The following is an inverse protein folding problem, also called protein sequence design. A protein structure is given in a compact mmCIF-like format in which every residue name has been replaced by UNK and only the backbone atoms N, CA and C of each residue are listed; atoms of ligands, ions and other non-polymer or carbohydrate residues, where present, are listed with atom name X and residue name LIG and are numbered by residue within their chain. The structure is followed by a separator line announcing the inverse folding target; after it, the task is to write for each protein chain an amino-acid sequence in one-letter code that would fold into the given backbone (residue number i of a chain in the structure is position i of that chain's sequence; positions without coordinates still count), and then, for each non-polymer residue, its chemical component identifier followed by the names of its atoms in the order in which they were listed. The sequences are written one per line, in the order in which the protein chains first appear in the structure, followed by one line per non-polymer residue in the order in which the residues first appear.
data_IF_943952918706
#
_entry.id   IF_943952918706
#
_cell.length_a   1.000
_cell.length_b   1.000
_cell.length_c   1.000
_cell.angle_alpha   90.00
_cell.angle_beta   90.00
_cell.angle_gamma   90.00
#
_symmetry.space_group_name_H-M   'P 1'
#
loop_
_entity.id
_entity.type
_entity.pdbx_description
1 polymer ?
#
# COMPACT_ATOMS: atom_id res chain seq x y z
N UNK A 1 4.73 30.15 62.24
CA UNK A 1 5.62 29.92 61.07
C UNK A 1 4.81 29.40 60.17
N UNK A 2 4.52 29.69 58.83
CA UNK A 2 3.42 29.37 58.16
C UNK A 2 4.50 29.04 56.95
N UNK A 3 4.47 27.11 57.06
CA UNK A 3 5.27 26.68 55.31
C UNK A 3 4.27 26.73 54.61
N UNK A 4 4.30 27.49 53.48
CA UNK A 4 3.70 27.55 52.17
C UNK A 4 4.23 26.74 51.31
N UNK A 5 3.03 25.54 51.16
CA UNK A 5 3.20 24.32 49.87
C UNK A 5 3.31 25.07 48.91
N UNK A 6 4.17 25.36 47.93
CA UNK A 6 4.43 25.66 46.61
C UNK A 6 4.39 23.96 46.07
N UNK A 7 3.68 23.98 45.07
CA UNK A 7 3.70 22.90 44.02
C UNK A 7 3.54 23.72 42.66
N UNK A 8 4.52 24.15 42.39
CA UNK A 8 4.14 24.62 41.35
C UNK A 8 5.14 23.85 40.07
N UNK A 9 4.26 23.29 39.46
CA UNK A 9 4.49 22.91 38.09
C UNK A 9 5.55 22.67 37.40
N UNK A 10 6.11 21.54 37.06
CA UNK A 10 6.75 21.18 35.77
C UNK A 10 6.39 20.41 35.30
N UNK A 11 5.46 20.03 34.27
CA UNK A 11 4.91 19.19 33.66
C UNK A 11 5.74 19.37 31.86
N UNK A 12 7.24 20.04 32.13
CA UNK A 12 7.30 20.74 30.47
C UNK A 12 8.43 19.39 30.34
N UNK A 13 8.68 18.54 31.30
CA UNK A 13 9.86 17.01 30.38
C UNK A 13 9.32 15.97 29.86
N UNK A 14 7.92 16.06 29.38
CA UNK A 14 7.47 15.27 28.61
C UNK A 14 7.17 15.40 27.22
N UNK A 15 7.45 16.96 27.04
CA UNK A 15 7.20 17.17 25.25
C UNK A 15 8.23 16.57 24.91
N UNK A 16 9.18 16.54 24.63
CA UNK A 16 10.09 15.62 23.91
C UNK A 16 9.92 14.34 23.98
N UNK A 17 9.58 13.36 24.67
CA UNK A 17 9.28 12.03 25.19
C UNK A 17 7.88 11.59 24.04
N UNK A 18 6.81 12.90 24.31
CA UNK A 18 5.40 12.37 23.50
C UNK A 18 6.11 12.44 22.05
N UNK A 19 6.72 13.55 21.55
CA UNK A 19 7.47 13.95 19.99
C UNK A 19 8.15 12.75 19.36
N UNK A 20 8.84 12.29 20.38
CA UNK A 20 9.89 11.23 20.29
C UNK A 20 8.71 9.65 19.92
N UNK A 21 8.02 9.56 20.94
CA UNK A 21 6.81 8.63 20.58
C UNK A 21 6.03 8.54 19.50
N UNK A 22 5.66 9.61 19.12
CA UNK A 22 4.71 9.68 17.88
C UNK A 22 5.73 9.91 16.61
N UNK A 23 6.94 10.01 17.02
CA UNK A 23 7.75 9.86 15.26
C UNK A 23 8.31 8.28 15.30
N UNK A 24 8.20 7.89 16.32
CA UNK A 24 8.28 5.98 16.64
C UNK A 24 7.45 5.56 15.71
N UNK A 25 6.65 5.64 16.63
CA UNK A 25 4.87 5.41 15.89
C UNK A 25 4.66 5.34 14.27
N UNK A 26 5.19 6.67 13.77
CA UNK A 26 4.60 7.01 12.31
C UNK A 26 5.96 5.94 11.53
N UNK A 27 6.59 5.43 11.91
CA UNK A 27 7.69 4.80 11.07
C UNK A 27 7.30 3.58 10.70
N UNK A 28 6.24 2.73 11.24
CA UNK A 28 5.55 1.39 10.86
C UNK A 28 5.11 1.07 9.85
N UNK A 29 4.48 2.59 8.79
CA UNK A 29 3.74 2.12 7.99
C UNK A 29 3.88 2.04 6.76
N UNK A 30 5.76 1.95 6.32
CA UNK A 30 6.48 2.32 5.07
C UNK A 30 6.65 1.08 5.02
N UNK A 31 6.22 0.34 4.47
CA UNK A 31 6.20 -1.34 3.81
C UNK A 31 4.99 -1.80 2.77
N UNK A 32 5.12 -0.94 1.62
CA UNK A 32 4.32 -0.96 0.57
C UNK A 32 4.84 -2.70 0.03
N UNK A 33 4.33 -3.58 0.40
CA UNK A 33 4.43 -4.66 -0.88
C UNK A 33 4.54 -4.57 -2.20
N UNK A 34 5.02 -4.71 -3.10
CA UNK A 34 4.48 -5.06 -4.54
C UNK A 34 3.56 -6.11 -4.51
N UNK A 35 1.79 -5.43 -4.50
CA UNK A 35 1.02 -6.48 -5.20
C UNK A 35 0.97 -6.45 -6.78
N UNK A 36 1.02 -7.70 -7.08
CA UNK A 36 0.63 -7.95 -8.65
C UNK A 36 -0.98 -8.00 -8.80
N UNK A 37 -1.70 -7.36 -10.04
CA UNK A 37 -2.91 -7.54 -10.44
C UNK A 37 -2.99 -9.17 -10.40
N UNK A 38 -3.86 -9.79 -10.30
CA UNK A 38 -4.34 -11.00 -10.65
C UNK A 38 -5.13 -10.99 -12.00
N UNK A 39 -5.04 -11.51 -13.22
CA UNK A 39 -5.92 -11.96 -13.95
C UNK A 39 -6.61 -12.49 -14.23
N UNK A 40 -7.75 -12.97 -14.26
CA UNK A 40 -8.66 -14.48 -15.04
C UNK A 40 -8.56 -14.37 -16.50
N UNK A 41 -7.75 -15.06 -17.55
CA UNK A 41 -8.55 -15.73 -18.99
C UNK A 41 -9.22 -16.56 -18.93
N UNK A 42 -10.73 -16.19 -19.21
CA UNK A 42 -11.29 -17.50 -19.35
C UNK A 42 -10.83 -18.21 -21.05
N UNK A 43 -10.78 -19.10 -21.17
CA UNK A 43 -10.71 -20.14 -22.35
C UNK A 43 -11.91 -21.34 -22.27
N UNK A 44 -12.09 -21.66 -23.69
CA UNK A 44 -12.92 -22.97 -24.11
C UNK A 44 -12.31 -23.97 -23.33
N UNK A 45 -10.82 -24.12 -23.18
CA UNK A 45 -10.33 -25.23 -22.28
C UNK A 45 -9.74 -25.12 -21.17
N UNK A 46 -10.56 -24.06 -20.31
CA UNK A 46 -10.30 -23.90 -18.95
C UNK A 46 -10.04 -22.43 -18.69
N UNK A 47 -9.41 -22.11 -16.86
CA UNK A 47 -9.12 -20.94 -16.67
C UNK A 47 -7.24 -20.71 -16.52
N UNK A 48 -6.97 -19.33 -17.18
CA UNK A 48 -5.20 -19.61 -16.91
C UNK A 48 -5.63 -17.82 -15.87
N UNK A 49 -4.99 -18.30 -14.91
CA UNK A 49 -5.15 -17.03 -14.22
C UNK A 49 -3.03 -16.35 -14.03
N UNK A 50 -3.35 -15.25 -14.01
CA UNK A 50 -1.90 -14.61 -14.54
C UNK A 50 -1.52 -13.41 -13.55
N UNK A 51 -0.63 -13.38 -12.61
CA UNK A 51 -0.01 -11.71 -12.14
C UNK A 51 0.59 -10.87 -13.13
N UNK A 52 -0.14 -9.74 -13.29
CA UNK A 52 0.91 -8.61 -13.69
C UNK A 52 1.58 -7.98 -12.32
N UNK A 53 2.43 -7.53 -12.73
CA UNK A 53 3.25 -6.66 -11.78
C UNK A 53 3.74 -5.08 -12.70
N UNK A 54 3.20 -4.52 -12.24
CA UNK A 54 2.71 -2.86 -12.43
C UNK A 54 4.36 -2.22 -12.40
N UNK A 55 4.95 -1.99 -10.93
CA UNK A 55 6.14 -2.12 -10.23
C UNK A 55 7.34 -2.75 -11.10
N UNK A 56 7.48 -3.61 -12.20
CA UNK A 56 8.69 -3.95 -13.03
C UNK A 56 8.39 -3.81 -14.13
N UNK A 57 7.21 -3.41 -15.09
CA UNK A 57 7.15 -3.16 -15.88
C UNK A 57 5.53 -2.38 -16.49
N UNK A 58 5.98 -0.55 -15.80
CA UNK A 58 4.48 0.25 -15.97
C UNK A 58 3.62 0.32 -16.72
N UNK A 59 4.36 1.00 -18.38
CA UNK A 59 4.10 1.09 -19.10
C UNK A 59 2.87 -0.22 -19.79
N UNK A 60 3.64 -1.48 -19.85
CA UNK A 60 3.06 -2.40 -20.98
C UNK A 60 2.38 -3.18 -19.66
N UNK A 61 2.47 -3.46 -18.74
CA UNK A 61 1.07 -3.77 -17.47
C UNK A 61 0.20 -2.56 -17.44
N UNK A 62 0.24 -1.15 -17.41
CA UNK A 62 -0.89 -0.51 -17.61
C UNK A 62 -1.45 -0.55 -19.16
N UNK A 63 -0.77 -1.07 -19.89
CA UNK A 63 -1.45 -0.98 -21.34
C UNK A 63 -2.59 -2.57 -21.16
N UNK A 64 -1.73 -3.34 -20.76
CA UNK A 64 -2.56 -4.64 -20.61
C UNK A 64 -3.70 -4.78 -20.12
N UNK A 65 -3.74 -4.00 -18.68
CA UNK A 65 -4.82 -4.41 -17.76
C UNK A 65 -5.70 -3.10 -18.63
N UNK A 66 -5.36 -1.91 -19.19
CA UNK A 66 -6.43 -1.36 -19.83
C UNK A 66 -7.44 -1.90 -20.45
N UNK A 67 -7.09 -2.58 -21.27
CA UNK A 67 -7.31 -3.50 -22.63
C UNK A 67 -8.50 -4.66 -21.57
N UNK A 68 -7.61 -5.08 -20.82
CA UNK A 68 -8.70 -5.94 -19.90
C UNK A 68 -9.98 -5.51 -19.43
N UNK A 69 -10.08 -4.50 -18.71
CA UNK A 69 -10.66 -3.07 -18.55
C UNK A 69 -11.73 -2.63 -19.52
N UNK A 70 -11.17 -2.79 -20.91
CA UNK A 70 -12.15 -2.23 -21.95
C UNK A 70 -12.74 -3.42 -22.65
N UNK A 71 -12.30 -4.43 -22.32
CA UNK A 71 -12.70 -6.27 -22.78
C UNK A 71 -12.31 -6.19 -24.12
N UNK A 72 -11.44 -5.92 -24.95
CA UNK A 72 -10.77 -5.50 -26.16
C UNK A 72 -10.36 -7.01 -26.16
N UNK A 73 -10.19 -8.43 -25.17
CA UNK A 73 -9.64 -9.45 -25.44
C UNK A 73 -10.83 -10.59 -25.64
N UNK A 74 -11.89 -9.92 -25.94
CA UNK A 74 -13.31 -10.67 -25.13
C UNK A 74 -13.65 -11.60 -26.74
N UNK A 75 -13.85 -12.74 -26.99
CA UNK A 75 -14.35 -12.89 -27.89
C UNK A 75 -12.88 -13.27 -29.02
N UNK A 76 -11.95 -12.92 -28.73
CA UNK A 76 -10.30 -13.04 -28.92
C UNK A 76 -9.69 -14.42 -28.83
N UNK A 77 -8.79 -14.97 -29.85
CA UNK A 77 -8.38 -16.12 -30.14
C UNK A 77 -6.83 -16.17 -29.98
N UNK A 78 -6.13 -17.30 -29.23
CA UNK A 78 -4.83 -17.48 -29.53
C UNK A 78 -4.44 -18.04 -31.21
N UNK A 79 -3.65 -17.26 -31.71
CA UNK A 79 -3.32 -17.23 -33.25
C UNK A 79 -2.11 -18.74 -33.03
N UNK A 80 -1.56 -18.49 -32.02
CA UNK A 80 -0.04 -18.89 -32.00
C UNK A 80 0.21 -18.98 -30.64
#
# INVERSE_FOLDING_TARGET
MKYSMNLFRNTSWYRPAFLILVTLLAGVFSCKRPSGTLVSINTELGEIVVEVYPDRAPVTSHNFLEHVEKGTYTNSLFYR
#
